data_IF_831061186816
#
_entry.id   IF_831061186816
#
_cell.length_a   1.000
_cell.length_b   1.000
_cell.length_c   1.000
_cell.angle_alpha   90.00
_cell.angle_beta   90.00
_cell.angle_gamma   90.00
#
_symmetry.space_group_name_H-M   'P 1'
#
loop_
_entity.id
_entity.type
_entity.pdbx_description
1 polymer ?
#
# COMPACT_ATOMS: atom_id res chain seq x y z
N UNK A 1 10.88 36.61 -1.05
CA UNK A 1 10.67 34.94 -1.20
C UNK A 1 9.49 34.44 -0.97
N UNK A 2 8.37 34.51 -1.75
CA UNK A 2 6.75 34.64 -1.67
C UNK A 2 6.50 33.14 -1.43
N UNK A 3 6.00 32.74 -0.64
CA UNK A 3 5.43 31.48 -0.75
C UNK A 3 3.96 31.15 -1.07
N UNK A 4 4.19 31.83 -2.61
CA UNK A 4 2.99 31.43 -3.87
C UNK A 4 2.60 29.73 -3.31
N UNK A 5 1.10 30.13 -3.14
CA UNK A 5 1.07 28.82 -2.91
C UNK A 5 0.84 28.03 -4.15
N UNK A 6 2.05 26.79 -4.32
CA UNK A 6 2.07 25.73 -4.93
C UNK A 6 0.92 25.50 -4.73
N UNK A 7 0.29 24.78 -6.23
CA UNK A 7 -1.67 24.24 -5.82
C UNK A 7 -0.66 22.83 -5.82
N UNK A 8 -1.65 22.39 -4.49
CA UNK A 8 -1.92 20.91 -3.97
C UNK A 8 -2.03 19.91 -4.76
N UNK A 9 -0.96 19.23 -5.53
CA UNK A 9 -1.42 18.38 -6.52
C UNK A 9 -1.88 17.34 -5.85
N UNK A 10 -3.28 17.09 -5.83
CA UNK A 10 -4.17 16.47 -5.28
C UNK A 10 -3.58 15.18 -5.19
N UNK A 11 -3.49 14.14 -6.41
CA UNK A 11 -2.42 13.16 -6.40
C UNK A 11 -1.30 12.54 -5.56
N UNK A 12 -0.40 14.00 -5.43
CA UNK A 12 0.96 13.11 -4.31
C UNK A 12 0.08 13.03 -2.90
N UNK A 13 -0.92 14.49 -2.67
CA UNK A 13 -1.51 13.62 -1.17
C UNK A 13 -1.80 12.12 -1.24
N UNK A 14 -2.53 12.32 -1.75
CA UNK A 14 -3.31 10.84 -2.22
C UNK A 14 -2.47 9.51 -2.08
N UNK A 15 -1.09 9.65 -2.47
CA UNK A 15 0.24 8.41 -2.32
C UNK A 15 0.78 8.60 -1.56
N UNK A 16 0.73 9.93 -0.27
CA UNK A 16 1.40 10.15 1.11
C UNK A 16 0.12 9.49 1.54
N UNK A 17 -0.89 9.75 1.63
CA UNK A 17 -2.20 8.97 2.43
C UNK A 17 -1.75 7.30 2.24
N UNK A 18 -1.95 6.76 0.83
CA UNK A 18 -1.93 5.58 1.20
C UNK A 18 -0.32 4.74 1.13
N UNK A 19 1.00 5.28 1.49
CA UNK A 19 1.60 5.01 1.77
C UNK A 19 1.63 4.69 3.13
N UNK A 20 1.02 5.79 4.26
CA UNK A 20 0.48 5.69 5.28
C UNK A 20 -0.22 4.21 5.75
N UNK A 21 -1.30 4.38 5.08
CA UNK A 21 -2.83 3.13 5.28
C UNK A 21 -1.90 1.79 4.88
N UNK A 22 -0.96 1.97 3.57
CA UNK A 22 -0.48 0.37 3.38
C UNK A 22 0.69 0.05 4.37
N UNK A 23 1.76 1.42 5.40
CA UNK A 23 2.60 0.65 6.32
C UNK A 23 1.45 0.17 7.20
N UNK A 24 0.71 0.92 7.97
CA UNK A 24 -0.12 0.59 8.77
C UNK A 24 -1.03 -0.52 8.99
N UNK A 25 -1.17 -1.01 7.25
CA UNK A 25 -2.43 -2.27 7.64
C UNK A 25 -0.97 -3.04 7.57
N UNK A 26 0.52 -3.06 7.16
CA UNK A 26 1.47 -3.67 7.22
C UNK A 26 1.74 -4.47 8.25
N UNK A 27 1.95 -3.00 9.19
CA UNK A 27 2.17 -3.67 10.58
C UNK A 27 0.83 -3.97 11.81
N UNK A 28 -0.32 -4.07 11.39
CA UNK A 28 -0.98 -4.57 11.91
C UNK A 28 -1.28 -5.67 11.61
N UNK A 29 -0.94 -6.55 10.43
CA UNK A 29 -0.72 -8.23 9.61
C UNK A 29 0.29 -8.51 9.95
N UNK A 30 1.43 -7.96 10.51
CA UNK A 30 2.44 -8.60 11.09
C UNK A 30 2.42 -8.78 12.41
N UNK A 31 1.87 -8.14 13.15
CA UNK A 31 1.00 -8.11 14.69
C UNK A 31 0.18 -9.51 14.64
N UNK A 32 -0.56 -9.47 13.56
CA UNK A 32 -1.82 -11.04 13.70
C UNK A 32 -1.31 -11.89 12.87
N UNK A 33 0.05 -12.05 11.95
CA UNK A 33 0.55 -13.13 11.56
C UNK A 33 1.59 -13.83 12.84
N UNK A 34 2.33 -12.24 13.56
CA UNK A 34 2.74 -13.12 15.04
C UNK A 34 2.22 -13.97 16.25
N UNK A 35 0.62 -13.71 16.04
CA UNK A 35 -0.39 -13.64 17.39
C UNK A 35 -1.15 -15.35 16.66
N UNK A 36 -1.58 -15.15 15.49
CA UNK A 36 -2.42 -15.93 15.16
C UNK A 36 -1.81 -17.10 14.26
N UNK A 37 -0.75 -16.38 14.04
CA UNK A 37 -0.07 -17.47 12.50
C UNK A 37 -0.82 -17.33 10.74
N UNK A 38 -0.38 -17.98 10.28
CA UNK A 38 -1.00 -18.05 8.96
C UNK A 38 -0.03 -18.03 7.86
N UNK A 39 -0.37 -19.13 6.75
CA UNK A 39 0.57 -19.37 5.71
C UNK A 39 0.86 -18.35 5.05
N UNK A 40 -0.15 -17.07 4.79
CA UNK A 40 0.00 -16.55 3.41
C UNK A 40 -0.08 -15.01 4.29
N UNK A 41 -0.62 -14.46 5.26
CA UNK A 41 -1.23 -13.25 6.13
C UNK A 41 0.58 -12.45 6.21
N UNK A 42 1.82 -13.63 6.82
CA UNK A 42 3.05 -12.90 7.24
C UNK A 42 3.59 -12.27 5.70
N UNK A 43 3.19 -13.18 4.56
CA UNK A 43 3.83 -12.66 3.12
C UNK A 43 3.10 -11.57 2.62
N UNK A 44 1.30 -10.80 2.88
CA UNK A 44 0.38 -10.24 3.23
C UNK A 44 1.79 -8.53 3.37
N UNK A 45 1.79 -9.20 4.69
CA UNK A 45 2.34 -7.97 5.56
C UNK A 45 3.84 -7.49 4.98
N UNK A 46 4.31 -8.32 4.71
CA UNK A 46 5.61 -8.06 4.25
C UNK A 46 5.86 -6.76 2.99
N UNK A 47 4.77 -7.85 2.29
CA UNK A 47 4.41 -7.01 0.70
C UNK A 47 3.89 -5.12 1.08
N UNK A 48 2.99 -5.53 2.11
CA UNK A 48 2.45 -3.81 2.44
C UNK A 48 3.62 -3.07 2.74
N UNK A 49 4.02 -3.55 3.82
CA UNK A 49 5.55 -3.08 4.64
C UNK A 49 6.36 -2.45 3.56
N UNK A 50 6.86 -3.27 2.54
CA UNK A 50 7.66 -3.26 1.75
C UNK A 50 7.62 -1.64 0.79
N UNK A 51 6.52 -2.13 0.39
CA UNK A 51 5.48 -0.98 -0.86
C UNK A 51 4.83 0.51 -0.21
N UNK A 52 5.09 0.22 0.88
CA UNK A 52 4.65 1.82 1.58
C UNK A 52 4.95 2.81 1.17
N UNK A 53 6.54 2.40 1.89
CA UNK A 53 7.76 3.67 1.34
C UNK A 53 7.78 4.35 -0.02
N UNK A 54 7.53 3.37 -1.26
CA UNK A 54 7.42 3.74 -2.34
C UNK A 54 6.52 4.70 -2.93
N UNK A 55 5.19 4.45 -2.15
CA UNK A 55 3.73 5.60 -1.78
C UNK A 55 4.20 6.88 -1.57
N UNK A 56 5.06 7.02 -0.71
CA UNK A 56 5.32 7.97 0.74
C UNK A 56 6.57 8.50 0.03
N UNK A 57 7.28 8.12 -0.76
CA UNK A 57 8.47 8.81 -1.27
C UNK A 57 7.85 9.51 -2.76
N UNK A 58 6.95 8.82 -3.72
CA UNK A 58 6.50 9.19 -4.75
C UNK A 58 5.58 10.76 -4.34
N UNK A 59 4.86 10.16 -3.80
CA UNK A 59 4.16 11.44 -3.08
C UNK A 59 4.64 12.64 -2.34
N UNK A 60 5.77 12.61 -1.65
CA UNK A 60 6.46 13.73 -1.24
C UNK A 60 7.46 14.31 -2.19
N UNK A 61 8.05 13.49 -2.81
CA UNK A 61 8.68 13.82 -4.19
C UNK A 61 8.21 14.93 -5.32
N UNK A 62 7.34 14.10 -5.56
CA UNK A 62 5.97 14.32 -6.91
C UNK A 62 6.75 13.34 -7.65
N UNK A 63 6.05 13.28 -9.60
CA UNK A 63 6.91 12.50 -10.17
C UNK A 63 5.78 13.07 -11.64
N UNK A 64 6.05 12.34 -12.21
CA UNK A 64 5.42 12.27 -13.95
C UNK A 64 4.49 11.85 -14.09
N UNK A 65 3.18 12.33 -14.52
CA UNK A 65 1.94 11.45 -14.91
C UNK A 65 1.83 10.00 -15.21
N UNK A 66 2.62 9.61 -15.49
CA UNK A 66 3.32 8.17 -16.12
C UNK A 66 3.39 7.64 -14.82
N UNK A 67 4.94 7.88 -13.75
CA UNK A 67 5.48 7.77 -12.48
C UNK A 67 4.15 7.34 -11.63
N UNK A 68 3.00 8.35 -11.45
CA UNK A 68 1.87 8.56 -10.89
C UNK A 68 0.69 7.83 -11.80
N UNK A 69 0.42 7.00 -12.90
CA UNK A 69 -0.18 6.05 -13.04
C UNK A 69 0.47 4.84 -12.42
N UNK A 70 1.57 4.61 -12.86
CA UNK A 70 2.35 3.29 -12.38
C UNK A 70 2.42 3.04 -10.69
N UNK A 71 2.09 4.02 -10.27
CA UNK A 71 2.05 3.93 -8.39
C UNK A 71 0.82 3.53 -8.34
N UNK A 72 -0.15 4.30 -8.74
CA UNK A 72 -1.36 3.63 -8.76
C UNK A 72 -1.98 2.02 -9.58
N UNK A 73 -1.19 2.03 -10.30
CA UNK A 73 -1.63 0.25 -10.83
C UNK A 73 -0.68 -0.74 -9.40
N UNK A 74 0.67 -0.13 -9.22
CA UNK A 74 0.83 -1.04 -7.82
C UNK A 74 0.49 -0.87 -6.50
N UNK A 75 -0.22 0.38 -6.62
CA UNK A 75 -1.05 0.19 -5.33
C UNK A 75 -2.49 -0.80 -5.29
N UNK A 76 -3.31 -0.76 -6.86
CA UNK A 76 -4.21 -1.81 -6.82
C UNK A 76 -3.68 -3.02 -6.76
N UNK A 77 -2.69 -3.35 -7.58
CA UNK A 77 -2.16 -5.08 -7.65
C UNK A 77 -1.90 -5.54 -6.42
N UNK A 78 -0.87 -4.66 -5.47
CA UNK A 78 -0.73 -4.71 -3.68
C UNK A 78 -2.27 -5.16 -3.24
N UNK A 79 -3.07 -4.20 -3.47
CA UNK A 79 -4.30 -4.64 -2.34
C UNK A 79 -4.82 -5.79 -3.00
N UNK A 80 -5.46 -6.05 -4.03
CA UNK A 80 -5.45 -7.07 -4.54
C UNK A 80 -4.92 -8.49 -4.29
N UNK A 81 -3.17 -8.52 -4.64
CA UNK A 81 -2.90 -9.39 -4.17
C UNK A 81 -2.51 -9.69 -2.61
N UNK A 82 -2.49 -8.94 -1.62
CA UNK A 82 -2.68 -8.71 -0.18
C UNK A 82 -3.91 -9.22 -0.02
N UNK A 83 -5.21 -9.00 -0.50
CA UNK A 83 -6.75 -9.22 -0.02
C UNK A 83 -7.14 -10.51 -0.15
N UNK A 84 -6.49 -11.31 -1.57
CA UNK A 84 -6.15 -12.60 -1.39
C UNK A 84 -5.48 -13.48 -0.97
N UNK A 85 -4.60 -13.50 -0.20
CA UNK A 85 -3.68 -14.25 0.42
C UNK A 85 -4.45 -13.92 1.81
N UNK A 86 -4.97 -12.82 1.99
CA UNK A 86 -6.27 -12.68 3.41
C UNK A 86 -6.86 -13.39 3.34
N UNK A 87 -7.55 -13.38 2.56
CA UNK A 87 -8.89 -14.49 1.83
C UNK A 87 -8.83 -15.97 2.38
N UNK A 88 -7.33 -16.68 1.75
CA UNK A 88 -6.94 -17.76 1.79
C UNK A 88 -6.81 -18.14 3.39
N UNK A 89 -6.43 -17.30 4.22
CA UNK A 89 -6.17 -17.72 5.36
C UNK A 89 -7.22 -17.31 6.35
N UNK A 90 -8.22 -16.41 6.18
CA UNK A 90 -9.56 -15.93 7.15
C UNK A 90 -10.02 -16.54 6.63
N UNK A 91 -10.70 -16.85 5.31
CA UNK A 91 -12.09 -17.53 4.70
C UNK A 91 -11.90 -19.05 3.93
N UNK A 92 -11.08 -19.46 3.98
CA UNK A 92 -10.51 -20.63 3.27
C UNK A 92 -10.29 -20.98 2.08
N UNK A 93 -10.34 -19.97 1.02
CA UNK A 93 -10.55 -19.45 0.00
C UNK A 93 -10.28 -18.81 -1.18
N UNK A 94 -9.94 -18.72 -1.88
CA UNK A 94 -9.61 -17.44 -2.89
C UNK A 94 -10.36 -16.37 -3.15
N UNK A 95 -9.59 -15.88 -2.66
CA UNK A 95 -11.07 -14.57 -4.11
C UNK A 95 -11.09 -14.34 -5.79
N UNK A 96 -9.75 -14.67 -6.09
CA UNK A 96 -10.09 -14.66 -7.46
C UNK A 96 -9.75 -16.22 -8.04
N UNK A 97 -10.52 -16.56 -9.19
CA UNK A 97 -10.26 -18.26 -9.62
C UNK A 97 -8.59 -18.16 -10.20
#
# INVERSE_FOLDING_TARGET
>A
MSLAGQPSDGGSRILVLAGGLVGAAGVALSAAAAHRGGAFTGTAASFLLMHAPVFLAIGLIGGSRYLRIASLALLVGLLLFSVDLLARDFLGSRLFP
#
